data_IF_172114695373
#
_entry.id   IF_172114695373
#
_cell.length_a   1.000
_cell.length_b   1.000
_cell.length_c   1.000
_cell.angle_alpha   90.00
_cell.angle_beta   90.00
_cell.angle_gamma   90.00
#
_symmetry.space_group_name_H-M   'P 1'
#
loop_
_entity.id
_entity.type
_entity.pdbx_description
1 polymer ?
#
# COMPACT_ATOMS: atom_id res chain seq x y z
N UNK A 1 21.07 62.96 40.19
CA UNK A 1 22.30 62.18 39.67
C UNK A 1 21.62 60.95 39.68
N UNK A 2 20.90 60.20 38.84
CA UNK A 2 20.69 59.58 37.79
C UNK A 2 20.84 58.27 37.78
N UNK A 3 20.07 57.78 37.44
CA UNK A 3 20.00 55.98 36.60
C UNK A 3 20.37 55.08 37.50
N UNK A 4 18.91 54.19 37.23
CA UNK A 4 19.30 53.36 36.34
C UNK A 4 17.77 52.21 36.52
N UNK A 5 16.96 52.22 35.41
CA UNK A 5 16.21 51.45 35.19
C UNK A 5 16.48 49.98 34.34
N UNK A 6 16.41 48.90 34.66
CA UNK A 6 15.94 47.84 34.42
C UNK A 6 14.71 46.63 35.14
N UNK A 7 14.33 46.08 34.37
CA UNK A 7 13.85 45.89 32.61
C UNK A 7 12.68 44.59 33.13
N UNK A 8 11.92 45.05 32.46
CA UNK A 8 10.21 43.82 32.18
C UNK A 8 11.13 43.55 31.15
N UNK A 9 11.12 41.88 31.37
CA UNK A 9 11.34 40.90 30.19
C UNK A 9 10.88 39.08 30.88
N UNK A 10 9.69 38.99 29.61
CA UNK A 10 9.63 37.34 29.47
C UNK A 10 8.41 36.65 30.27
N UNK A 11 7.05 37.25 29.82
CA UNK A 11 6.48 35.82 29.60
C UNK A 11 5.16 36.21 28.83
N UNK A 12 6.13 35.76 27.45
CA UNK A 12 5.48 35.94 26.12
C UNK A 12 5.59 34.48 25.05
N UNK A 13 4.95 33.39 25.21
CA UNK A 13 5.86 32.41 24.42
C UNK A 13 5.08 31.05 24.33
N UNK A 14 3.83 30.84 24.96
CA UNK A 14 3.25 29.72 24.67
C UNK A 14 1.37 30.16 24.27
N UNK A 15 0.86 30.79 23.59
CA UNK A 15 -0.62 30.65 23.54
C UNK A 15 -0.39 31.54 21.61
N UNK A 16 0.13 30.88 20.76
CA UNK A 16 -0.46 31.71 18.98
C UNK A 16 -0.55 30.53 18.09
N UNK A 17 0.02 28.92 18.16
CA UNK A 17 0.02 28.27 17.51
C UNK A 17 -1.42 28.02 17.45
N UNK A 18 -2.27 27.74 18.93
CA UNK A 18 -3.83 27.07 19.14
C UNK A 18 -4.87 28.20 18.45
N UNK A 19 -4.58 29.68 18.55
CA UNK A 19 -5.52 30.41 18.33
C UNK A 19 -5.79 30.40 16.45
N UNK A 20 -4.04 30.44 15.84
CA UNK A 20 -4.18 30.45 14.26
C UNK A 20 -5.50 29.54 13.89
N UNK A 21 -4.92 27.99 14.25
CA UNK A 21 -6.06 26.79 13.62
C UNK A 21 -7.46 27.23 13.80
N UNK A 22 -7.95 27.58 15.55
CA UNK A 22 -9.02 27.76 15.18
C UNK A 22 -9.72 28.79 14.40
N UNK A 23 -9.34 29.39 14.19
CA UNK A 23 -9.95 30.25 12.97
C UNK A 23 -10.09 29.59 11.67
N UNK A 24 -9.64 28.68 11.31
CA UNK A 24 -9.91 28.11 10.35
C UNK A 24 -11.19 27.16 9.99
N UNK A 25 -11.83 26.62 11.41
CA UNK A 25 -13.08 26.04 11.57
C UNK A 25 -13.88 26.63 11.30
N UNK A 26 -14.03 28.10 11.01
CA UNK A 26 -14.80 28.67 10.17
C UNK A 26 -15.60 28.84 9.16
N UNK A 27 -15.02 27.84 8.29
CA UNK A 27 -14.95 27.45 6.66
C UNK A 27 -16.44 26.31 6.87
N UNK A 28 -16.24 25.53 7.75
CA UNK A 28 -17.59 24.66 8.21
C UNK A 28 -18.95 25.28 7.28
N UNK A 29 -19.44 26.85 8.44
CA UNK A 29 -20.49 27.42 8.24
C UNK A 29 -20.60 27.90 6.36
N UNK A 30 -19.63 28.25 5.67
CA UNK A 30 -19.76 29.28 4.28
C UNK A 30 -20.91 27.90 3.35
N UNK A 31 -21.10 26.56 3.44
CA UNK A 31 -21.81 26.22 2.43
C UNK A 31 -23.13 25.44 2.94
N UNK A 32 -23.98 26.32 3.58
CA UNK A 32 -25.46 25.52 3.65
C UNK A 32 -26.19 26.17 2.48
N UNK A 33 -27.18 25.52 1.56
CA UNK A 33 -27.79 25.47 0.85
C UNK A 33 -28.93 26.83 1.01
N UNK A 34 -29.98 27.39 0.90
CA UNK A 34 -30.90 28.35 0.96
C UNK A 34 -31.41 27.43 0.56
N UNK A 35 -33.02 27.27 2.37
CA UNK A 35 -33.77 26.75 1.89
C UNK A 35 -35.09 27.98 1.50
N UNK A 36 -35.10 27.04 -0.51
CA UNK A 36 -35.89 26.99 -0.97
C UNK A 36 -37.76 26.88 -0.31
N UNK A 37 -38.74 27.85 0.12
CA UNK A 37 -39.50 27.98 0.58
C UNK A 37 -40.61 27.66 -0.21
N UNK A 38 -41.54 25.93 0.13
CA UNK A 38 -42.73 26.11 -0.26
C UNK A 38 -43.06 24.90 -1.58
N UNK A 39 -43.07 23.56 -1.66
CA UNK A 39 -44.38 22.72 -2.00
C UNK A 39 -44.49 21.66 -1.57
N UNK A 40 -45.66 21.19 -0.81
CA UNK A 40 -45.89 20.14 -0.21
C UNK A 40 -46.10 18.62 -0.76
N UNK A 41 -45.48 17.84 -0.45
CA UNK A 41 -45.81 16.39 -0.62
C UNK A 41 -45.86 15.21 -1.42
N UNK A 42 -45.56 13.90 -1.11
CA UNK A 42 -45.85 13.27 0.37
C UNK A 42 -44.77 11.97 -0.61
N UNK A 43 -44.05 11.19 0.48
CA UNK A 43 -43.16 10.10 0.72
C UNK A 43 -43.72 9.44 -0.93
N UNK A 44 -42.23 8.56 -1.36
CA UNK A 44 -41.97 7.55 -2.15
C UNK A 44 -40.36 6.54 -1.48
N UNK A 45 -40.62 5.68 -1.82
CA UNK A 45 -39.34 4.37 -0.85
C UNK A 45 -38.05 5.07 -1.75
N UNK A 46 -37.22 4.77 -1.70
CA UNK A 46 -35.70 4.68 -1.57
C UNK A 46 -35.40 3.33 -2.22
N UNK A 47 -34.78 2.91 -3.33
CA UNK A 47 -33.24 2.23 -2.92
C UNK A 47 -32.29 2.60 -4.63
N UNK A 48 -31.27 2.64 -3.91
CA UNK A 48 -29.91 2.01 -4.69
C UNK A 48 -29.94 2.23 -6.23
N UNK A 49 -29.85 3.28 -6.49
CA UNK A 49 -28.20 3.78 -7.70
C UNK A 49 -27.00 3.78 -7.33
N UNK A 50 -26.42 3.25 -7.91
CA UNK A 50 -26.25 2.77 -9.56
C UNK A 50 -25.33 4.14 -10.19
N UNK A 51 -24.72 4.28 -10.62
CA UNK A 51 -23.92 4.21 -12.20
C UNK A 51 -23.66 5.03 -12.74
N UNK A 52 -22.93 6.12 -13.02
CA UNK A 52 -22.81 7.22 -14.15
C UNK A 52 -21.28 6.28 -14.75
N UNK A 53 -21.79 5.85 -16.25
CA UNK A 53 -20.62 5.19 -17.37
C UNK A 53 -20.90 6.16 -18.09
N UNK A 54 -19.55 6.91 -18.62
CA UNK A 54 -19.39 7.66 -19.63
C UNK A 54 -19.89 6.87 -20.65
N UNK A 55 -20.84 7.41 -21.48
CA UNK A 55 -20.35 6.54 -23.21
C UNK A 55 -20.46 8.00 -23.91
N UNK A 56 -19.69 8.72 -24.59
CA UNK A 56 -19.80 9.75 -25.72
C UNK A 56 -18.95 9.71 -27.16
N UNK A 57 -19.86 9.23 -27.97
CA UNK A 57 -19.90 9.83 -29.35
C UNK A 57 -18.89 8.45 -29.94
N UNK A 58 -19.52 7.43 -31.02
CA UNK A 58 -18.87 7.19 -31.74
C UNK A 58 -19.77 8.13 -33.42
N UNK A 59 -19.13 8.70 -34.37
CA UNK A 59 -19.66 9.22 -35.81
C UNK A 59 -20.44 8.43 -36.63
N UNK A 60 -21.52 8.46 -36.90
CA UNK A 60 -22.15 7.42 -37.66
C UNK A 60 -21.40 8.21 -39.45
N UNK A 61 -21.13 7.08 -39.98
CA UNK A 61 -21.37 6.71 -41.69
C UNK A 61 -21.66 5.76 -42.48
N UNK A 62 -21.71 5.72 -43.56
CA UNK A 62 -22.21 3.89 -43.61
C UNK A 62 -21.62 3.14 -44.68
N UNK A 63 -22.43 1.68 -44.01
CA UNK A 63 -21.93 0.54 -45.33
C UNK A 63 -22.63 0.44 -46.05
N UNK A 64 -21.24 0.49 -47.37
CA UNK A 64 -21.79 0.35 -48.65
C UNK A 64 -21.69 -1.60 -48.71
N UNK A 65 -22.94 -2.06 -49.27
CA UNK A 65 -23.20 -2.94 -49.36
C UNK A 65 -22.69 -3.82 -51.23
N UNK A 66 -21.95 -4.53 -51.52
CA UNK A 66 -21.34 -5.29 -52.40
C UNK A 66 -21.08 -7.06 -52.43
N UNK A 67 -21.95 -7.12 -53.41
CA UNK A 67 -22.23 -8.82 -53.34
C UNK A 67 -21.30 -9.67 -54.47
N UNK A 68 -21.26 -11.24 -54.08
CA UNK A 68 -21.20 -11.78 -55.36
C UNK A 68 -19.67 -12.73 -55.70
N UNK A 69 -19.30 -13.49 -55.07
CA UNK A 69 -18.91 -15.02 -55.95
C UNK A 69 -17.68 -14.96 -56.47
N UNK A 70 -16.65 -16.20 -55.21
CA UNK A 70 -16.78 -17.77 -56.89
C UNK A 70 -14.80 -18.01 -56.38
N UNK A 71 -14.92 -18.97 -56.93
CA UNK A 71 -13.64 -20.36 -57.35
C UNK A 71 -12.94 -20.25 -56.25
N UNK A 72 -12.75 -21.55 -55.90
CA UNK A 72 -12.31 -22.75 -56.12
C UNK A 72 -10.63 -23.25 -56.31
N UNK A 73 -10.51 -24.39 -55.10
CA UNK A 73 -9.32 -25.38 -55.28
C UNK A 73 -8.05 -25.34 -55.49
N UNK A 74 -7.28 -25.95 -54.88
CA UNK A 74 -6.25 -27.18 -55.02
C UNK A 74 -5.48 -27.23 -53.90
N UNK A 75 -5.37 -28.43 -53.23
CA UNK A 75 -4.97 -29.44 -52.88
C UNK A 75 -2.99 -29.65 -53.04
N UNK A 76 -2.31 -29.96 -51.72
CA UNK A 76 -1.70 -30.94 -51.81
C UNK A 76 0.14 -30.81 -51.20
N UNK A 77 0.21 -31.85 -50.34
CA UNK A 77 1.68 -31.97 -49.83
C UNK A 77 2.70 -31.55 -48.73
N UNK A 78 3.01 -31.79 -47.73
CA UNK A 78 3.45 -32.84 -47.01
C UNK A 78 4.12 -33.14 -46.23
N UNK A 79 4.10 -34.06 -45.06
CA UNK A 79 5.48 -34.77 -44.09
C UNK A 79 6.05 -33.94 -43.18
N UNK A 80 6.35 -34.85 -42.29
CA UNK A 80 7.98 -34.78 -41.33
C UNK A 80 7.11 -33.60 -39.79
N UNK A 81 7.38 -34.32 -38.86
CA UNK A 81 7.91 -35.21 -38.42
C UNK A 81 7.67 -35.03 -36.65
N UNK A 82 7.43 -36.43 -36.02
CA UNK A 82 8.56 -37.50 -35.34
C UNK A 82 8.52 -36.69 -34.01
N UNK A 83 8.86 -37.18 -32.78
CA UNK A 83 8.82 -38.73 -31.92
C UNK A 83 8.24 -37.71 -30.65
N UNK A 84 7.75 -38.75 -29.52
CA UNK A 84 8.66 -39.93 -29.37
C UNK A 84 7.52 -40.86 -27.80
N UNK A 85 7.21 -41.68 -28.14
CA UNK A 85 6.50 -42.95 -27.54
C UNK A 85 7.57 -43.53 -26.37
N UNK A 86 6.65 -43.66 -25.19
CA UNK A 86 7.36 -44.26 -24.32
C UNK A 86 6.99 -45.45 -23.81
N UNK A 87 7.10 -46.53 -24.67
CA UNK A 87 6.47 -47.88 -24.38
C UNK A 87 7.33 -49.01 -23.27
N UNK A 88 6.25 -49.12 -22.06
CA UNK A 88 7.12 -50.00 -20.98
C UNK A 88 6.94 -51.71 -21.44
N UNK A 89 8.34 -52.08 -21.08
CA UNK A 89 8.29 -53.56 -21.67
C UNK A 89 8.99 -54.34 -20.85
N UNK A 90 8.96 -55.33 -19.85
CA UNK A 90 9.60 -56.21 -19.27
C UNK A 90 9.02 -57.62 -20.10
N UNK A 91 9.46 -58.62 -19.49
CA UNK A 91 10.91 -59.50 -19.54
C UNK A 91 11.10 -60.93 -20.43
N UNK A 92 12.20 -60.89 -20.39
CA UNK A 92 12.21 -62.74 -20.76
C UNK A 92 13.89 -63.38 -21.02
N UNK A 93 14.40 -64.78 -20.35
CA UNK A 93 15.40 -65.56 -20.27
C UNK A 93 16.64 -65.38 -20.60
N UNK A 94 17.69 -65.52 -19.63
CA UNK A 94 18.41 -67.03 -19.33
C UNK A 94 19.12 -67.82 -20.39
N UNK A 95 20.34 -67.75 -19.92
CA UNK A 95 21.28 -68.86 -19.39
C UNK A 95 22.44 -68.71 -20.10
N UNK A 96 23.44 -69.27 -18.71
CA UNK A 96 24.49 -69.86 -18.95
C UNK A 96 25.93 -69.68 -18.87
N UNK A 97 27.06 -69.45 -18.53
CA UNK A 97 27.60 -70.65 -17.60
C UNK A 97 28.99 -70.56 -17.74
N UNK A 98 29.81 -70.70 -16.50
CA UNK A 98 30.66 -71.30 -16.19
C UNK A 98 31.47 -71.74 -15.28
N UNK A 99 32.04 -72.87 -14.87
CA UNK A 99 32.34 -73.28 -14.22
C UNK A 99 33.58 -72.34 -13.05
N UNK A 100 33.95 -72.22 -11.88
CA UNK A 100 35.51 -71.47 -11.59
C UNK A 100 35.14 -72.79 -10.10
N UNK A 101 35.99 -73.73 -9.54
CA UNK A 101 36.10 -73.96 -8.99
C UNK A 101 37.49 -73.92 -7.81
N UNK A 102 37.27 -73.65 -6.92
CA UNK A 102 38.15 -73.58 -6.11
C UNK A 102 38.43 -73.59 -4.51
N UNK A 103 38.73 -74.54 -3.84
CA UNK A 103 38.19 -75.01 -2.31
C UNK A 103 39.02 -74.32 -1.27
N UNK A 104 38.79 -73.72 -0.50
CA UNK A 104 39.32 -73.09 0.42
C UNK A 104 38.77 -72.36 1.80
N UNK A 105 38.68 -73.28 2.39
CA UNK A 105 37.81 -73.59 3.82
C UNK A 105 38.55 -72.38 4.76
N UNK A 106 37.63 -71.17 4.80
CA UNK A 106 38.21 -70.15 5.59
C UNK A 106 36.81 -69.94 5.93
N UNK A 107 36.11 -69.97 6.69
CA UNK A 107 34.67 -69.52 7.31
C UNK A 107 35.81 -68.77 8.93
N UNK A 108 35.10 -67.40 8.68
CA UNK A 108 35.88 -66.36 9.57
C UNK A 108 34.92 -66.62 10.83
N UNK A 109 34.89 -67.16 11.97
CA UNK A 109 33.92 -67.34 13.01
C UNK A 109 34.13 -65.32 12.98
N UNK A 110 32.67 -65.50 13.36
CA UNK A 110 31.89 -64.15 14.27
C UNK A 110 31.46 -62.96 13.52
N UNK A 111 30.84 -63.07 12.77
CA UNK A 111 30.38 -61.74 12.89
C UNK A 111 29.02 -61.81 13.27
N UNK A 112 28.67 -61.70 14.78
CA UNK A 112 27.92 -61.36 15.58
C UNK A 112 26.69 -60.62 14.42
N UNK A 113 25.47 -61.06 14.25
CA UNK A 113 24.32 -60.35 13.51
C UNK A 113 24.63 -59.03 14.85
N UNK A 114 24.90 -58.21 14.20
CA UNK A 114 24.65 -56.63 14.92
C UNK A 114 23.34 -56.55 15.17
N UNK A 115 22.81 -56.75 16.31
CA UNK A 115 21.41 -56.46 16.50
C UNK A 115 20.73 -55.47 15.47
N UNK A 116 19.95 -56.48 14.66
CA UNK A 116 18.89 -54.74 13.77
C UNK A 116 18.18 -54.60 14.87
N UNK A 117 18.74 -53.25 15.78
CA UNK A 117 17.53 -52.29 16.69
C UNK A 117 16.91 -52.08 15.89
N UNK A 118 15.92 -53.08 15.31
CA UNK A 118 14.51 -53.09 14.67
C UNK A 118 14.16 -52.05 15.81
N UNK A 119 13.81 -50.49 15.52
CA UNK A 119 13.23 -49.62 16.28
C UNK A 119 11.97 -50.16 16.80
N UNK A 120 11.93 -50.08 17.94
CA UNK A 120 10.71 -50.74 18.63
C UNK A 120 9.73 -49.73 17.94
N UNK A 121 8.55 -50.54 17.60
CA UNK A 121 7.34 -50.02 17.33
C UNK A 121 6.55 -48.92 18.10
N UNK A 122 7.05 -48.79 19.42
CA UNK A 122 6.82 -47.45 20.21
C UNK A 122 7.73 -46.55 19.92
N UNK A 123 9.11 -46.73 19.76
CA UNK A 123 10.41 -45.79 19.78
C UNK A 123 9.80 -45.05 18.04
N UNK A 124 9.16 -45.82 17.00
CA UNK A 124 8.49 -45.02 15.57
C UNK A 124 7.61 -44.56 15.97
N UNK A 125 6.42 -44.64 17.20
CA UNK A 125 5.44 -44.04 17.46
C UNK A 125 5.47 -43.27 18.57
N UNK A 126 6.61 -42.80 18.94
CA UNK A 126 7.31 -41.95 19.82
C UNK A 126 7.38 -40.53 19.14
N UNK A 127 8.60 -41.18 17.71
CA UNK A 127 9.17 -40.21 16.70
C UNK A 127 8.10 -39.28 16.12
N UNK A 128 6.75 -40.12 15.60
CA UNK A 128 6.05 -39.63 15.09
C UNK A 128 5.10 -38.17 16.26
N UNK A 129 4.62 -38.79 17.33
CA UNK A 129 4.09 -38.33 18.15
C UNK A 129 4.74 -36.92 18.16
N UNK A 130 6.43 -36.91 18.43
CA UNK A 130 7.34 -35.62 18.36
C UNK A 130 7.16 -34.89 17.31
N UNK A 131 7.69 -35.38 15.95
CA UNK A 131 7.79 -34.96 14.53
C UNK A 131 6.14 -33.81 14.41
N UNK A 132 5.11 -34.28 14.76
CA UNK A 132 3.72 -34.06 14.21
C UNK A 132 3.60 -32.77 15.48
N UNK A 133 4.02 -32.75 16.86
CA UNK A 133 3.88 -31.86 17.50
C UNK A 133 5.05 -30.88 17.14
N UNK A 134 6.32 -30.80 16.64
CA UNK A 134 6.90 -30.05 16.34
C UNK A 134 6.12 -29.42 14.81
N UNK A 135 6.05 -29.87 13.97
CA UNK A 135 5.06 -29.26 13.16
C UNK A 135 3.94 -28.54 13.32
N UNK A 136 3.26 -29.13 14.22
CA UNK A 136 1.71 -28.70 14.93
C UNK A 136 2.17 -26.94 15.56
N UNK A 137 3.49 -26.68 16.40
CA UNK A 137 3.92 -25.84 16.82
C UNK A 137 4.10 -24.89 16.08
N UNK A 138 5.10 -25.13 15.34
CA UNK A 138 5.48 -24.76 13.82
C UNK A 138 4.12 -23.98 12.94
N UNK A 139 3.47 -24.43 13.29
CA UNK A 139 2.69 -24.10 12.32
C UNK A 139 1.53 -22.88 12.66
N UNK A 140 1.18 -23.35 13.93
CA UNK A 140 1.07 -22.18 15.09
C UNK A 140 1.33 -20.75 15.27
N UNK A 141 3.15 -21.18 15.29
CA UNK A 141 3.78 -20.12 15.43
C UNK A 141 3.51 -18.83 13.88
N UNK A 142 4.00 -19.96 12.78
CA UNK A 142 3.45 -18.88 11.73
C UNK A 142 1.83 -18.60 11.77
N UNK A 143 1.39 -19.07 11.97
CA UNK A 143 0.22 -18.25 11.97
C UNK A 143 -0.18 -16.70 13.05
N UNK A 144 0.37 -17.18 14.14
CA UNK A 144 0.39 -16.41 15.15
C UNK A 144 1.26 -15.12 14.56
N UNK A 145 1.75 -15.17 13.94
CA UNK A 145 2.98 -14.52 13.40
C UNK A 145 2.30 -13.57 12.65
N UNK A 146 1.88 -14.27 11.37
CA UNK A 146 0.98 -13.96 10.10
C UNK A 146 0.06 -12.70 10.50
N UNK A 147 -0.78 -13.46 11.25
CA UNK A 147 -1.93 -12.64 11.91
C UNK A 147 -1.27 -11.16 12.41
N UNK A 148 -0.22 -11.41 13.19
CA UNK A 148 0.28 -9.85 14.06
C UNK A 148 0.76 -9.36 12.78
N UNK A 149 1.43 -9.64 11.67
CA UNK A 149 1.96 -8.61 10.57
C UNK A 149 1.49 -7.82 10.16
N UNK A 150 0.18 -8.81 9.83
CA UNK A 150 -1.18 -8.46 9.48
C UNK A 150 -2.12 -7.61 9.78
N UNK A 151 -2.50 -7.56 11.28
CA UNK A 151 -2.83 -6.38 11.76
C UNK A 151 -1.93 -5.17 11.93
N UNK A 152 -0.86 -5.15 12.30
CA UNK A 152 0.29 -4.16 11.93
C UNK A 152 0.51 -3.32 11.05
N UNK A 153 -0.29 -4.06 9.69
CA UNK A 153 0.00 -3.38 8.43
C UNK A 153 -1.44 -3.05 8.01
N UNK A 154 -2.63 -3.37 8.68
CA UNK A 154 -3.86 -2.47 8.46
C UNK A 154 -3.72 -1.63 9.43
N UNK A 155 -3.25 -1.35 10.57
CA UNK A 155 -3.62 -0.03 11.76
C UNK A 155 -2.73 0.68 10.90
N UNK A 156 -1.30 0.55 10.22
CA UNK A 156 -0.50 1.72 9.56
C UNK A 156 -1.32 1.87 8.43
N UNK A 157 -1.50 1.51 7.08
CA UNK A 157 -1.42 1.13 6.43
C UNK A 157 -3.32 2.39 5.96
N UNK A 158 -4.26 1.47 7.08
CA UNK A 158 -5.26 1.66 7.65
C UNK A 158 -6.33 1.34 5.46
N UNK A 159 -7.09 2.25 5.05
CA UNK A 159 -7.82 2.29 4.20
C UNK A 159 -7.25 1.76 2.67
N UNK A 160 -5.49 2.29 2.84
CA UNK A 160 -4.50 1.94 1.68
C UNK A 160 -4.40 0.24 1.73
N UNK A 161 -4.18 -0.29 2.78
CA UNK A 161 -4.43 -2.00 3.09
C UNK A 161 -5.37 -2.67 2.16
N UNK A 162 -6.36 -1.86 2.71
CA UNK A 162 -7.31 -2.62 1.75
C UNK A 162 -7.62 -2.24 -0.14
N UNK A 163 -7.54 -1.15 -0.23
CA UNK A 163 -6.72 -0.97 -1.46
C UNK A 163 -5.93 -1.62 -2.56
N UNK A 164 -4.47 -1.90 -1.69
CA UNK A 164 -3.92 -2.48 -2.02
C UNK A 164 -4.05 -3.98 -2.43
N UNK A 165 -4.80 -4.58 -1.23
CA UNK A 165 -5.71 -6.27 -1.79
C UNK A 165 -6.17 -5.68 -2.60
N UNK A 166 -7.31 -4.68 -2.92
CA UNK A 166 -8.02 -4.77 -4.64
C UNK A 166 -6.88 -4.65 -5.25
N UNK A 167 -6.16 -4.19 -5.32
CA UNK A 167 -5.14 -3.89 -6.78
C UNK A 167 -4.25 -5.07 -7.26
N UNK A 168 -3.90 -5.94 -6.01
CA UNK A 168 -3.36 -6.75 -6.40
C UNK A 168 -3.28 -7.96 -6.54
N UNK A 169 -4.93 -8.22 -6.18
CA UNK A 169 -5.20 -9.57 -6.60
C UNK A 169 -5.14 -10.55 -5.57
N UNK A 170 -3.99 -10.68 -4.55
CA UNK A 170 -4.31 -11.37 -3.60
C UNK A 170 -3.61 -10.85 -2.25
N UNK A 171 -3.81 -10.99 -0.88
CA UNK A 171 -3.37 -10.63 -0.05
C UNK A 171 -1.89 -10.76 0.80
N UNK A 172 -1.55 -11.94 -0.06
CA UNK A 172 -0.18 -12.45 0.03
C UNK A 172 0.31 -11.07 -0.90
N UNK A 173 0.49 -10.51 -2.16
CA UNK A 173 1.03 -9.92 -2.72
C UNK A 173 0.94 -8.43 -2.31
N UNK A 174 -0.26 -8.38 -1.32
CA UNK A 174 -0.26 -7.22 -1.27
C UNK A 174 0.62 -6.55 0.35
N UNK A 175 0.96 -7.54 0.80
CA UNK A 175 1.43 -7.75 2.21
C UNK A 175 3.17 -7.52 2.05
N UNK A 176 3.15 -8.08 0.73
CA UNK A 176 4.53 -8.02 0.39
C UNK A 176 4.93 -6.48 -0.23
N UNK A 177 4.34 -5.77 -0.70
CA UNK A 177 3.78 -5.00 -1.05
C UNK A 177 4.64 -3.82 -0.40
N UNK A 178 3.43 -3.65 0.53
CA UNK A 178 3.42 -2.78 1.63
C UNK A 178 4.28 -2.82 2.35
N UNK A 179 5.35 -4.01 2.71
CA UNK A 179 6.54 -4.60 3.96
C UNK A 179 7.59 -3.28 2.57
N UNK A 180 7.19 -4.07 1.57
CA UNK A 180 8.59 -2.63 0.46
C UNK A 180 8.67 -1.48 0.34
N UNK A 181 7.45 -1.46 0.50
CA UNK A 181 6.81 0.25 1.20
C UNK A 181 7.23 1.08 1.98
N UNK A 182 7.09 0.33 3.36
CA UNK A 182 7.55 1.10 4.56
C UNK A 182 9.13 0.61 4.54
N UNK A 183 10.19 -0.40 4.10
CA UNK A 183 11.73 -0.28 3.89
C UNK A 183 11.96 0.72 3.12
N UNK A 184 11.65 0.92 1.65
CA UNK A 184 11.91 2.58 1.28
C UNK A 184 11.37 3.60 1.26
N UNK A 185 10.59 3.67 2.46
CA UNK A 185 10.18 4.43 3.32
C UNK A 185 11.26 4.86 4.15
N UNK A 186 11.76 4.09 5.28
CA UNK A 186 12.74 3.75 6.16
C UNK A 186 13.93 4.56 5.93
N UNK A 187 14.53 4.38 4.48
CA UNK A 187 15.65 4.86 3.71
C UNK A 187 15.55 6.67 3.73
N UNK A 188 14.31 7.21 3.73
CA UNK A 188 13.96 8.29 3.07
C UNK A 188 14.85 9.31 4.51
N UNK A 189 15.36 10.69 4.26
CA UNK A 189 15.59 11.38 5.63
C UNK A 189 14.37 12.65 5.39
N UNK A 190 13.56 12.21 6.42
CA UNK A 190 12.45 13.43 6.63
C UNK A 190 13.06 14.02 7.52
N UNK A 191 12.48 15.44 7.47
CA UNK A 191 12.73 16.89 7.77
C UNK A 191 11.58 17.26 8.32
N UNK A 192 11.74 17.49 9.88
CA UNK A 192 10.14 18.40 10.69
C UNK A 192 10.45 19.56 9.75
N UNK A 193 9.13 20.08 9.68
CA UNK A 193 9.17 21.62 9.51
C UNK A 193 9.05 22.82 10.37
N UNK A 194 10.26 23.81 9.82
CA UNK A 194 10.37 24.71 11.03
C UNK A 194 9.11 25.56 11.54
N UNK A 195 8.85 25.98 12.04
CA UNK A 195 7.79 26.98 12.11
C UNK A 195 7.77 27.77 11.42
N UNK A 196 8.95 28.70 11.00
CA UNK A 196 8.74 29.80 9.74
C UNK A 196 8.00 29.34 8.85
N UNK A 197 8.65 27.62 8.27
CA UNK A 197 7.69 27.14 6.60
C UNK A 197 6.47 26.97 6.87
N UNK A 198 6.07 26.73 8.34
CA UNK A 198 5.04 26.13 8.88
C UNK A 198 3.80 27.61 8.56
N UNK A 199 4.42 28.76 9.12
CA UNK A 199 3.66 30.37 9.01
C UNK A 199 3.57 30.22 7.31
N UNK A 200 4.57 29.95 6.37
CA UNK A 200 4.68 30.80 5.35
C UNK A 200 3.71 29.87 4.24
N UNK A 201 3.92 28.45 4.86
CA UNK A 201 2.99 27.42 3.77
C UNK A 201 1.25 27.62 4.18
N UNK A 202 0.86 28.25 5.50
CA UNK A 202 -0.24 28.58 6.00
C UNK A 202 -0.64 29.91 5.36
N UNK A 203 0.55 31.01 5.19
CA UNK A 203 -0.29 32.11 4.75
C UNK A 203 -0.74 31.64 3.02
N UNK A 204 0.60 31.31 2.33
CA UNK A 204 0.21 30.58 0.83
C UNK A 204 -1.21 30.06 0.33
N UNK A 205 -1.58 28.97 1.60
CA UNK A 205 -2.65 28.38 1.53
C UNK A 205 -3.78 29.19 1.62
N UNK A 206 -4.06 30.57 2.47
CA UNK A 206 -5.02 31.20 2.35
C UNK A 206 -4.70 32.40 1.14
N UNK A 207 -3.75 32.13 0.30
CA UNK A 207 -3.51 32.90 -0.76
C UNK A 207 -4.75 32.34 -2.02
N UNK A 208 -4.17 30.32 -2.07
CA UNK A 208 -4.92 30.37 -2.71
C UNK A 208 -6.67 29.89 -2.75
N UNK A 209 -7.03 30.29 -1.48
CA UNK A 209 -8.10 30.06 -1.27
C UNK A 209 -8.76 31.20 -1.71
N UNK A 210 -8.59 32.21 -1.58
CA UNK A 210 -8.66 33.67 -1.65
C UNK A 210 -8.99 33.62 -3.37
N UNK A 211 -8.03 33.46 -4.11
CA UNK A 211 -7.96 33.28 -5.46
C UNK A 211 -9.00 32.51 -6.40
N UNK A 212 -9.25 31.41 -6.01
CA UNK A 212 -10.52 30.88 -6.03
C UNK A 212 -11.93 31.01 -6.28
N UNK A 213 -11.99 32.61 -5.65
CA UNK A 213 -13.12 33.26 -6.14
C UNK A 213 -12.89 33.75 -7.19
N UNK A 214 -11.88 34.33 -8.02
CA UNK A 214 -12.22 34.70 -9.75
C UNK A 214 -11.07 33.90 -10.26
N UNK A 215 -10.61 33.14 -9.47
CA UNK A 215 -9.84 32.20 -11.04
C UNK A 215 -9.43 30.62 -10.15
N UNK A 216 -10.90 30.08 -10.23
CA UNK A 216 -11.15 28.95 -9.69
C UNK A 216 -9.94 27.57 -10.32
N UNK A 217 -9.70 27.70 -11.52
CA UNK A 217 -8.55 26.53 -12.28
C UNK A 217 -7.13 26.69 -11.74
N UNK A 218 -6.83 28.09 -11.92
CA UNK A 218 -5.63 28.42 -11.45
C UNK A 218 -5.19 28.09 -9.93
N UNK A 219 -6.15 28.67 -8.93
CA UNK A 219 -6.42 28.13 -7.60
C UNK A 219 -5.70 26.40 -6.80
N UNK A 220 -6.52 25.54 -8.10
CA UNK A 220 -6.77 24.36 -8.03
C UNK A 220 -5.25 23.77 -8.21
N UNK A 221 -4.76 24.37 -9.10
CA UNK A 221 -3.58 23.92 -9.75
C UNK A 221 -2.28 24.96 -9.10
N UNK A 222 -2.31 25.82 -8.39
CA UNK A 222 -1.58 26.21 -7.06
C UNK A 222 -1.50 25.30 -5.83
N UNK A 223 -3.04 24.97 -5.46
CA UNK A 223 -2.86 23.98 -4.55
C UNK A 223 -2.32 23.02 -4.89
N UNK A 224 -1.83 22.01 -6.01
CA UNK A 224 -1.15 20.86 -6.24
C UNK A 224 0.20 21.38 -6.15
N UNK A 225 0.35 22.47 -6.64
CA UNK A 225 1.86 22.76 -6.49
C UNK A 225 2.33 23.00 -4.36
N UNK A 226 1.46 24.29 -4.05
CA UNK A 226 1.80 24.20 -3.00
C UNK A 226 1.79 22.95 -2.11
N UNK A 227 1.23 22.12 -2.52
CA UNK A 227 0.77 20.57 -1.97
C UNK A 227 2.80 19.71 -1.98
N UNK A 228 3.07 19.91 -3.07
CA UNK A 228 4.03 19.11 -3.74
C UNK A 228 5.43 19.82 -3.20
N UNK A 229 5.20 21.22 -3.32
CA UNK A 229 6.67 21.78 -2.70
C UNK A 229 6.76 21.34 -1.13
N UNK A 230 5.31 21.08 -0.31
CA UNK A 230 5.22 20.96 0.99
C UNK A 230 6.05 19.32 1.56
N UNK A 231 5.31 18.62 -0.22
CA UNK A 231 6.16 17.01 0.54
C UNK A 231 7.50 17.15 0.02
N UNK A 232 7.79 17.73 -1.16
CA UNK A 232 9.23 17.74 -1.27
C UNK A 232 10.40 18.67 -0.10
N UNK A 233 9.71 19.83 0.92
CA UNK A 233 10.56 20.44 1.58
C UNK A 233 10.26 19.18 3.04
N UNK A 234 9.12 18.86 3.37
CA UNK A 234 9.41 17.04 4.23
C UNK A 234 10.42 16.18 3.75
N UNK A 235 10.90 15.83 2.55
CA UNK A 235 12.19 15.19 2.54
C UNK A 235 11.73 14.17 1.81
N UNK A 236 10.62 13.54 1.11
CA UNK A 236 9.91 13.24 0.11
C UNK A 236 10.01 13.18 -1.54
N UNK A 237 10.23 12.16 -2.27
CA UNK A 237 10.54 12.48 -3.37
C UNK A 237 9.21 12.51 -4.54
N UNK A 238 9.44 13.27 -5.57
CA UNK A 238 8.35 14.13 -5.94
C UNK A 238 8.40 14.39 -7.70
N UNK A 239 9.18 13.20 -7.94
CA UNK A 239 9.47 13.32 -9.64
C UNK A 239 8.72 12.20 -9.90
N UNK A 240 7.68 11.22 -9.38
CA UNK A 240 7.16 10.29 -9.74
C UNK A 240 6.30 10.23 -9.06
N UNK A 241 4.63 10.66 -9.35
CA UNK A 241 3.54 10.99 -8.88
C UNK A 241 3.07 9.22 -7.69
N UNK A 242 3.38 7.89 -8.71
CA UNK A 242 3.16 6.68 -8.14
C UNK A 242 4.02 6.63 -6.83
N UNK A 243 5.45 6.92 -7.34
CA UNK A 243 6.28 6.71 -6.04
C UNK A 243 6.28 7.62 -4.62
N UNK A 244 5.87 8.73 -5.60
CA UNK A 244 5.03 9.61 -3.74
C UNK A 244 4.15 9.28 -2.90
N UNK A 245 3.16 9.21 -3.78
CA UNK A 245 1.75 7.89 -3.05
C UNK A 245 2.16 6.81 -2.39
N UNK A 246 3.60 6.05 -3.07
CA UNK A 246 3.90 4.96 -2.09
C UNK A 246 4.75 5.08 -1.11
N UNK A 247 5.73 6.20 -1.10
CA UNK A 247 6.16 6.68 0.18
C UNK A 247 5.33 7.83 1.42
N UNK A 248 4.12 8.22 0.46
CA UNK A 248 2.93 8.87 2.15
C UNK A 248 2.17 7.90 2.02
N UNK A 249 1.99 6.91 1.53
CA UNK A 249 1.06 5.60 1.83
C UNK A 249 1.15 5.18 3.44
N UNK A 250 2.85 5.26 3.71
CA UNK A 250 3.12 4.69 5.16
C UNK A 250 2.98 5.50 6.48
N UNK A 251 2.89 7.02 6.24
CA UNK A 251 2.42 7.81 7.58
C UNK A 251 1.39 9.06 7.25
N UNK A 252 1.01 9.04 5.81
CA UNK A 252 -0.06 9.76 5.55
C UNK A 252 -1.40 8.81 5.22
N UNK A 253 -1.23 7.57 5.49
CA UNK A 253 -2.48 6.77 4.45
C UNK A 253 -4.26 7.23 4.72
N UNK A 254 -4.45 7.62 5.69
CA UNK A 254 -6.09 8.10 5.96
C UNK A 254 -5.95 9.13 4.99
N UNK A 255 -4.93 10.18 4.37
CA UNK A 255 -5.46 11.57 3.63
C UNK A 255 -5.26 11.58 1.98
N UNK A 256 -4.43 9.79 1.59
CA UNK A 256 -4.11 9.73 0.22
C UNK A 256 -5.17 9.58 -0.17
N UNK A 257 -6.14 9.30 0.13
CA UNK A 257 -7.36 9.23 -1.09
C UNK A 257 -7.68 10.56 -1.30
N UNK A 258 -7.88 11.63 -0.16
CA UNK A 258 -8.25 12.54 -1.04
C UNK A 258 -7.12 13.59 -1.68
N UNK A 259 -5.92 13.48 -1.25
CA UNK A 259 -4.62 13.51 -2.01
C UNK A 259 -5.13 12.65 -3.96
N UNK A 260 -5.43 11.52 -3.81
CA UNK A 260 -5.92 11.17 -5.49
C UNK A 260 -6.89 11.60 -6.10
N UNK A 261 -8.00 11.81 -5.53
CA UNK A 261 -9.21 12.73 -6.03
C UNK A 261 -8.67 13.59 -5.93
N UNK A 262 -7.97 14.81 -5.36
CA UNK A 262 -7.72 16.16 -5.57
C UNK A 262 -6.84 16.24 -7.03
N UNK A 263 -5.70 15.19 -7.02
CA UNK A 263 -4.89 15.45 -7.92
C UNK A 263 -6.07 14.30 -9.47
N UNK A 264 -6.67 13.76 -9.51
CA UNK A 264 -7.33 13.21 -10.89
C UNK A 264 -8.32 14.64 -10.82
N UNK A 265 -8.66 15.42 -10.25
CA UNK A 265 -10.00 16.70 -10.37
C UNK A 265 -8.68 17.54 -11.37
N UNK A 266 -7.64 18.34 -10.54
CA UNK A 266 -6.17 18.98 -11.20
C UNK A 266 -6.15 18.70 -12.83
N UNK A 267 -6.15 17.55 -12.78
CA UNK A 267 -5.08 16.85 -14.26
C UNK A 267 -6.56 16.92 -15.10
N UNK A 268 -7.60 17.12 -14.64
CA UNK A 268 -8.76 16.87 -15.38
C UNK A 268 -9.19 18.36 -15.92
N UNK A 269 -8.75 19.14 -14.56
CA UNK A 269 -9.19 20.36 -14.56
C UNK A 269 -8.27 21.33 -15.69
N UNK A 270 -7.19 20.85 -15.83
CA UNK A 270 -5.88 21.62 -16.71
C UNK A 270 -6.42 20.36 -18.22
N UNK A 271 -7.08 20.12 -18.84
CA UNK A 271 -7.78 19.49 -19.93
C UNK A 271 -9.53 20.44 -20.04
N UNK A 272 -9.86 21.33 -19.53
CA UNK A 272 -10.80 21.93 -19.45
C UNK A 272 -12.45 21.32 -19.09
N UNK A 273 -12.09 19.58 -18.70
CA UNK A 273 -13.09 18.89 -18.04
C UNK A 273 -13.48 18.94 -16.82
N UNK A 274 -12.72 19.89 -15.85
CA UNK A 274 -13.97 20.17 -14.79
C UNK A 274 -14.82 21.20 -14.15
N UNK A 275 -15.65 20.39 -13.47
CA UNK A 275 -16.83 21.22 -13.27
C UNK A 275 -16.47 22.39 -11.94
N UNK A 276 -16.90 23.43 -11.72
CA UNK A 276 -16.26 24.40 -10.43
C UNK A 276 -16.16 23.96 -9.14
N UNK A 277 -17.47 23.03 -9.53
CA UNK A 277 -17.77 22.41 -8.00
C UNK A 277 -16.68 21.09 -7.97
N UNK A 278 -16.46 20.48 -8.51
CA UNK A 278 -15.09 19.57 -8.77
C UNK A 278 -13.83 20.06 -8.31
N UNK A 279 -13.69 21.15 -9.00
CA UNK A 279 -12.32 22.50 -8.33
C UNK A 279 -12.58 22.80 -6.99
N UNK A 280 -14.08 22.69 -6.61
CA UNK A 280 -13.91 23.45 -4.86
C UNK A 280 -13.81 21.98 -4.47
N UNK A 281 -13.81 21.18 -5.19
CA UNK A 281 -13.57 19.60 -3.61
C UNK A 281 -12.64 19.19 -4.20
N UNK A 282 -11.81 19.32 -5.02
CA UNK A 282 -10.49 19.31 -4.78
C UNK A 282 -9.12 20.15 -4.11
N UNK A 283 -10.03 21.19 -3.78
CA UNK A 283 -9.48 22.36 -2.80
C UNK A 283 -9.81 22.02 -1.51
N UNK A 284 -10.76 21.14 -1.05
CA UNK A 284 -11.33 20.61 -0.07
C UNK A 284 -10.38 19.21 0.27
N UNK A 285 -9.76 18.39 -0.85
CA UNK A 285 -9.18 16.96 -0.55
C UNK A 285 -7.47 17.58 -0.77
N UNK A 286 -7.18 18.49 -1.40
CA UNK A 286 -5.47 18.76 -0.95
C UNK A 286 -5.62 19.52 0.38
N UNK A 287 -6.58 20.35 0.63
CA UNK A 287 -6.13 20.52 2.26
C UNK A 287 -6.45 19.63 3.30
N UNK A 288 -6.77 18.68 3.17
CA UNK A 288 -6.87 16.97 4.15
C UNK A 288 -5.76 16.67 4.43
N UNK A 289 -4.42 16.36 3.29
CA UNK A 289 -3.24 16.03 3.12
C UNK A 289 -2.09 17.37 3.39
N UNK A 290 -2.57 18.47 3.16
CA UNK A 290 -1.81 19.81 3.06
C UNK A 290 -1.72 19.64 4.77
N UNK A 291 -2.73 19.63 5.34
CA UNK A 291 -3.03 19.81 7.26
C UNK A 291 -2.57 19.14 7.96
N UNK A 292 -2.33 17.79 7.27
CA UNK A 292 -2.06 16.48 8.26
C UNK A 292 -0.18 17.04 7.92
N UNK A 293 0.54 16.98 6.96
CA UNK A 293 1.83 17.49 6.65
C UNK A 293 2.73 18.56 7.17
N UNK A 294 1.52 19.62 7.53
CA UNK A 294 1.90 20.46 8.52
C UNK A 294 1.85 20.28 9.53
N UNK A 295 1.25 19.53 10.23
CA UNK A 295 0.91 19.35 11.52
C UNK A 295 1.92 17.79 12.01
N UNK A 296 2.27 17.65 10.81
CA UNK A 296 2.78 15.98 11.34
C UNK A 296 4.25 16.74 12.02
N UNK A 297 4.45 16.30 13.37
CA UNK A 297 5.93 15.75 13.41
C UNK A 297 6.39 14.55 13.10
N UNK A 298 7.32 14.26 12.17
CA UNK A 298 7.80 13.05 12.15
C UNK A 298 8.57 12.36 12.73
N UNK A 299 7.40 11.06 13.42
CA UNK A 299 8.21 9.76 14.48
C UNK A 299 9.49 9.90 13.91
N UNK A 300 10.07 10.21 14.81
CA UNK A 300 11.50 9.74 14.76
C UNK A 300 12.08 8.35 14.57
N UNK A 301 12.48 7.41 13.81
CA UNK A 301 12.77 5.95 13.33
C UNK A 301 13.14 6.21 15.32
N UNK A 302 11.97 4.67 15.57
CA UNK A 302 12.35 3.87 16.67
C UNK A 302 13.61 3.61 16.51
N UNK A 303 15.01 4.03 16.90
CA UNK A 303 16.08 3.43 16.94
C UNK A 303 15.84 2.36 18.03
N UNK A 304 16.33 1.35 18.03
CA UNK A 304 16.29 0.20 19.04
C UNK A 304 17.56 0.05 19.68
N UNK A 305 17.86 1.26 20.29
CA UNK A 305 18.78 1.29 21.56
C UNK A 305 18.46 2.55 22.40
N UNK A 306 17.91 2.08 23.01
CA UNK A 306 18.17 2.76 25.04
C UNK A 306 17.49 1.74 25.76
N UNK A 307 18.31 0.49 25.87
CA UNK A 307 18.25 -0.21 26.83
C UNK A 307 18.73 0.45 27.90
N UNK A 308 18.52 0.22 29.20
CA UNK A 308 19.19 -0.20 30.66
C UNK A 308 19.49 1.19 31.23
N UNK A 309 19.11 2.33 31.51
CA UNK A 309 19.55 2.50 32.81
C UNK A 309 18.42 3.50 33.74
N UNK A 310 18.15 3.03 34.61
CA UNK A 310 17.88 3.64 36.03
C UNK A 310 17.92 2.80 37.58
N UNK A 311 19.13 2.60 37.82
CA UNK A 311 19.32 1.96 39.09
C UNK A 311 19.14 2.92 39.85
N UNK A 312 18.60 2.45 41.21
CA UNK A 312 19.03 3.30 42.90
C UNK A 312 18.17 4.05 43.19
N UNK A 313 16.99 3.58 44.55
CA UNK A 313 16.78 3.91 45.68
C UNK A 313 16.24 3.20 46.66
N UNK A 314 16.84 1.96 47.35
CA UNK A 314 16.71 2.03 48.84
C UNK A 314 15.34 2.02 49.58
N UNK A 315 14.96 1.46 50.18
CA UNK A 315 14.53 1.24 51.62
C UNK A 315 14.84 -0.03 52.01
N UNK A 316 15.03 0.64 53.52
CA UNK A 316 15.59 -0.50 54.98
C UNK A 316 14.37 -0.74 55.52
#
# INVERSE_FOLDING_TARGET
MAKTQRASSAAIGTDTSATIFDRIDQFRMFIRPRPLRGSAGPTQHLPRWAGYVIDGARTTSPVVQVDGQGMRHRALTGSDQALINFSVGSPRSARQQTRGRWIGDHVPPGISPGKEETMSGTQIAVLIVVAVIVLAVAGVAVFLGRNRSRRRLQERFGPEYDRTVEESGSREAAEKELLERERRHAELTLTPLSAESRTRYSTEWERVQAMFIDSPVTAVAEADELVTQLIAERGYPTENYEEQLSHLSVEHANTLGHYRDAHEISVASARGEASTEQLRKALVHYRALFGELLEADPVPPVSPASSTENTHTSHR
#
